data_IF_178928270141
#
_entry.id   IF_178928270141
#
_cell.length_a   1.000
_cell.length_b   1.000
_cell.length_c   1.000
_cell.angle_alpha   90.00
_cell.angle_beta   90.00
_cell.angle_gamma   90.00
#
_symmetry.space_group_name_H-M   'P 1'
#
loop_
_entity.id
_entity.type
_entity.pdbx_description
1 polymer ?
2 polymer ?
3 polymer ?
4 non-polymer ?
5 water ?
#
loop_
_entity_poly.entity_id
_entity_poly.type
_entity_poly.pdbx_seq_one_letter_code
_entity_poly.pdbx_strand_id
2 'polydeoxyribonucleotide' '(DA)(DG)(DA)(DT)(DT)(DG)(DT)(DT)(DT)(DA)(DT)(DT)(DG)(DA)(DG)(DA)' ?
3 'polydeoxyribonucleotide' '(DT)(DC)(DT)(DC)(DA)(DA)(DT)(DA)(DA)(DA)(DC)(DA)(DA)(DT)(DC)(DT)' ?
#
# COMPACT_ATOMS: atom_id res chain seq x y z
N UNK A 6 -8.18 3.82 -23.14
CA UNK A 6 -6.97 4.36 -22.47
C UNK A 6 -6.60 3.51 -21.24
N UNK A 7 -6.05 2.31 -21.49
CA UNK A 7 -5.76 1.29 -20.44
C UNK A 7 -4.56 0.41 -20.83
N UNK A 8 -3.83 -0.05 -19.81
CA UNK A 8 -2.63 -0.85 -19.96
C UNK A 8 -2.21 -1.35 -18.58
N UNK A 9 -1.74 -2.60 -18.50
CA UNK A 9 -1.13 -3.23 -17.30
C UNK A 9 0.38 -2.99 -17.31
N UNK A 10 0.96 -2.66 -16.16
CA UNK A 10 2.40 -2.29 -16.00
C UNK A 10 3.13 -3.40 -15.25
N UNK A 11 4.44 -3.63 -15.52
CA UNK A 11 5.20 -4.70 -14.84
C UNK A 11 5.53 -4.35 -13.38
N UNK A 12 4.49 -4.10 -12.58
CA UNK A 12 4.60 -3.81 -11.16
C UNK A 12 5.07 -5.07 -10.43
N UNK A 13 5.53 -4.96 -9.17
CA UNK A 13 5.83 -6.14 -8.36
C UNK A 13 4.61 -7.05 -8.24
N UNK A 14 4.79 -8.38 -8.05
CA UNK A 14 3.66 -9.30 -7.95
C UNK A 14 3.02 -9.31 -6.55
N UNK A 15 2.76 -8.12 -5.97
CA UNK A 15 1.95 -7.97 -4.73
C UNK A 15 0.85 -6.95 -5.00
N UNK A 16 -0.31 -7.13 -4.36
CA UNK A 16 -1.43 -6.23 -4.50
C UNK A 16 -1.04 -4.89 -3.88
N UNK A 17 -1.62 -3.81 -4.37
CA UNK A 17 -1.41 -2.46 -3.78
C UNK A 17 -1.83 -2.52 -2.30
N UNK A 18 -2.94 -3.22 -2.01
CA UNK A 18 -3.37 -3.38 -0.64
C UNK A 18 -2.20 -3.90 0.22
N UNK A 19 -1.59 -5.02 -0.19
CA UNK A 19 -0.54 -5.63 0.62
C UNK A 19 0.67 -4.68 0.86
N UNK A 20 1.05 -3.93 -0.18
CA UNK A 20 2.25 -3.07 -0.11
C UNK A 20 2.01 -1.89 0.80
N UNK A 21 0.80 -1.34 0.72
CA UNK A 21 0.37 -0.26 1.58
C UNK A 21 0.40 -0.69 3.05
N UNK A 22 -0.24 -1.83 3.35
CA UNK A 22 -0.35 -2.37 4.72
C UNK A 22 1.02 -2.63 5.30
N UNK A 23 1.93 -3.14 4.46
CA UNK A 23 3.28 -3.43 4.87
C UNK A 23 4.03 -2.18 5.30
N UNK A 24 3.98 -1.13 4.48
CA UNK A 24 4.73 0.09 4.82
C UNK A 24 4.12 0.78 6.05
N UNK A 25 2.79 0.77 6.15
CA UNK A 25 2.12 1.33 7.32
C UNK A 25 2.56 0.60 8.59
N UNK A 26 2.43 -0.73 8.56
CA UNK A 26 2.70 -1.56 9.73
C UNK A 26 4.14 -1.51 10.19
N UNK A 27 5.05 -1.18 9.27
CA UNK A 27 6.46 -1.09 9.60
C UNK A 27 6.94 0.32 9.94
N UNK A 28 6.04 1.31 9.84
CA UNK A 28 6.33 2.68 10.24
C UNK A 28 6.46 2.72 11.76
N UNK A 29 7.17 3.72 12.33
CA UNK A 29 7.40 3.77 13.78
C UNK A 29 6.11 3.87 14.62
N UNK A 30 5.06 4.48 14.08
CA UNK A 30 3.80 4.64 14.80
C UNK A 30 2.62 3.88 14.20
N UNK A 31 2.89 3.03 13.21
CA UNK A 31 1.87 2.24 12.52
C UNK A 31 0.79 3.11 11.87
N UNK A 32 1.24 4.25 11.32
CA UNK A 32 0.39 5.22 10.64
C UNK A 32 1.30 6.10 9.77
N UNK A 33 0.81 6.46 8.57
CA UNK A 33 1.56 7.27 7.60
C UNK A 33 0.60 8.14 6.80
N UNK A 34 1.09 9.32 6.38
CA UNK A 34 0.40 10.14 5.39
C UNK A 34 0.45 9.38 4.05
N UNK A 35 -0.40 9.81 3.11
CA UNK A 35 -0.38 9.33 1.73
C UNK A 35 1.00 9.53 1.14
N UNK A 36 1.50 10.75 1.29
CA UNK A 36 2.78 11.15 0.78
C UNK A 36 3.90 10.22 1.23
N UNK A 37 3.90 9.88 2.52
CA UNK A 37 4.87 8.96 3.12
C UNK A 37 4.71 7.52 2.59
N UNK A 38 3.46 7.10 2.39
CA UNK A 38 3.17 5.77 1.85
C UNK A 38 3.76 5.65 0.44
N UNK A 39 3.49 6.62 -0.43
CA UNK A 39 4.01 6.64 -1.80
C UNK A 39 5.54 6.62 -1.81
N UNK A 40 6.14 7.45 -0.99
CA UNK A 40 7.59 7.48 -0.84
C UNK A 40 8.15 6.11 -0.38
N UNK A 41 7.49 5.51 0.61
CA UNK A 41 8.04 4.29 1.21
C UNK A 41 7.86 3.09 0.26
N UNK A 42 6.78 3.10 -0.53
CA UNK A 42 6.52 2.02 -1.48
C UNK A 42 7.55 2.05 -2.60
N UNK A 43 7.88 3.25 -3.09
CA UNK A 43 8.83 3.40 -4.16
C UNK A 43 10.23 3.03 -3.70
N UNK A 44 10.52 3.22 -2.40
CA UNK A 44 11.79 2.83 -1.79
C UNK A 44 11.98 1.32 -1.73
N UNK A 45 10.91 0.58 -1.41
CA UNK A 45 11.00 -0.87 -1.26
C UNK A 45 10.92 -1.60 -2.61
N UNK A 46 10.19 -0.99 -3.55
CA UNK A 46 9.97 -1.51 -4.89
C UNK A 46 10.42 -0.51 -5.95
N UNK A 47 11.71 -0.51 -6.33
CA UNK A 47 12.26 0.51 -7.25
C UNK A 47 11.46 0.79 -8.54
N UNK A 48 10.74 -0.20 -9.09
CA UNK A 48 9.90 0.02 -10.26
C UNK A 48 9.15 1.35 -10.18
N UNK A 49 8.62 1.65 -8.99
CA UNK A 49 7.77 2.81 -8.77
C UNK A 49 8.51 4.15 -8.75
N UNK A 50 9.85 4.12 -8.78
CA UNK A 50 10.66 5.33 -8.96
C UNK A 50 10.72 5.81 -10.40
N UNK A 51 10.13 5.05 -11.32
CA UNK A 51 10.26 5.27 -12.74
C UNK A 51 9.32 6.33 -13.30
N UNK A 52 9.20 6.34 -14.63
CA UNK A 52 8.39 7.30 -15.38
C UNK A 52 6.91 7.24 -15.13
N UNK A 53 6.37 6.02 -15.08
CA UNK A 53 4.92 5.77 -14.84
C UNK A 53 4.57 6.19 -13.41
N UNK A 54 3.62 7.13 -13.27
CA UNK A 54 3.19 7.72 -11.99
C UNK A 54 1.72 7.39 -11.61
N UNK A 55 0.98 6.72 -12.49
CA UNK A 55 -0.40 6.36 -12.25
C UNK A 55 -0.60 5.47 -11.04
N UNK A 56 0.42 4.69 -10.66
CA UNK A 56 0.41 3.87 -9.43
C UNK A 56 0.05 4.70 -8.17
N UNK A 57 0.34 6.00 -8.18
CA UNK A 57 0.10 6.95 -7.05
C UNK A 57 -1.41 7.13 -6.86
N UNK A 58 -2.14 7.32 -7.97
CA UNK A 58 -3.59 7.38 -8.01
C UNK A 58 -4.20 6.02 -7.55
N UNK A 59 -3.68 4.91 -8.10
CA UNK A 59 -4.08 3.58 -7.71
C UNK A 59 -3.95 3.37 -6.19
N UNK A 60 -2.80 3.76 -5.62
CA UNK A 60 -2.59 3.67 -4.17
C UNK A 60 -3.65 4.47 -3.40
N UNK A 61 -3.86 5.71 -3.84
CA UNK A 61 -4.87 6.63 -3.21
C UNK A 61 -6.25 5.98 -3.23
N UNK A 62 -6.57 5.25 -4.31
CA UNK A 62 -7.86 4.62 -4.53
C UNK A 62 -8.08 3.43 -3.59
N UNK A 63 -7.04 2.60 -3.42
CA UNK A 63 -7.06 1.48 -2.46
C UNK A 63 -7.35 1.90 -1.02
N UNK A 64 -6.72 3.00 -0.58
CA UNK A 64 -6.90 3.56 0.75
C UNK A 64 -8.36 3.82 1.07
N UNK A 65 -9.07 4.46 0.12
CA UNK A 65 -10.48 4.76 0.27
C UNK A 65 -11.43 3.60 0.00
N UNK A 66 -10.98 2.55 -0.71
CA UNK A 66 -11.88 1.48 -1.16
C UNK A 66 -11.82 0.11 -0.42
N UNK A 67 -10.95 -0.02 0.56
CA UNK A 67 -10.87 -1.22 1.45
C UNK A 67 -11.07 -0.78 2.91
N UNK A 68 -11.96 -1.48 3.64
CA UNK A 68 -12.26 -1.18 5.05
C UNK A 68 -11.08 -1.40 6.01
N UNK A 69 -10.11 -2.21 5.60
CA UNK A 69 -8.92 -2.40 6.41
C UNK A 69 -8.07 -1.14 6.58
N UNK A 70 -8.23 -0.14 5.70
CA UNK A 70 -7.52 1.13 5.80
C UNK A 70 -8.41 2.19 6.44
N UNK A 71 -8.06 2.60 7.67
CA UNK A 71 -8.80 3.58 8.45
C UNK A 71 -8.02 4.88 8.49
N UNK A 72 -8.71 5.98 8.13
CA UNK A 72 -8.17 7.33 8.12
C UNK A 72 -8.24 7.90 9.53
N UNK A 73 -7.18 8.63 9.91
CA UNK A 73 -7.10 9.28 11.22
C UNK A 73 -6.71 10.73 11.00
N UNK A 74 -7.50 11.65 11.57
CA UNK A 74 -7.31 13.08 11.38
C UNK A 74 -5.97 13.53 11.96
N UNK A 75 -5.22 14.28 11.15
CA UNK A 75 -3.98 14.92 11.56
C UNK A 75 -4.27 16.07 12.53
N UNK A 76 -5.36 16.80 12.27
CA UNK A 76 -5.88 17.82 13.18
C UNK A 76 -7.33 17.50 13.51
N UNK A 77 -7.67 17.25 14.80
CA UNK A 77 -9.08 17.05 15.19
C UNK A 77 -9.96 18.25 14.79
N UNK A 78 -9.38 19.46 14.78
CA UNK A 78 -10.07 20.69 14.44
C UNK A 78 -10.72 20.71 13.06
N UNK A 79 -10.09 20.06 12.08
CA UNK A 79 -10.52 20.10 10.70
C UNK A 79 -10.90 18.70 10.18
N UNK A 80 -12.18 18.29 10.28
CA UNK A 80 -12.63 17.00 9.74
C UNK A 80 -12.46 16.85 8.22
N UNK A 81 -12.39 17.98 7.49
CA UNK A 81 -12.18 18.00 6.03
C UNK A 81 -10.75 18.42 5.65
N UNK A 82 -9.85 18.49 6.64
CA UNK A 82 -8.45 18.82 6.44
C UNK A 82 -7.78 17.72 5.66
N UNK A 83 -6.65 18.04 5.02
CA UNK A 83 -5.90 17.09 4.21
C UNK A 83 -4.65 16.60 4.96
N UNK A 84 -3.93 15.65 4.35
CA UNK A 84 -2.67 15.15 4.87
C UNK A 84 -2.86 14.31 6.13
N UNK A 85 -3.97 13.58 6.18
CA UNK A 85 -4.32 12.75 7.32
C UNK A 85 -3.46 11.51 7.39
N UNK A 86 -3.40 10.91 8.57
CA UNK A 86 -2.69 9.66 8.78
C UNK A 86 -3.61 8.50 8.39
N UNK A 87 -3.02 7.49 7.76
CA UNK A 87 -3.68 6.24 7.43
C UNK A 87 -3.10 5.12 8.29
N UNK A 88 -3.98 4.20 8.71
CA UNK A 88 -3.65 3.07 9.54
C UNK A 88 -4.27 1.83 8.89
N UNK A 89 -3.81 0.66 9.31
CA UNK A 89 -4.40 -0.57 8.84
C UNK A 89 -4.88 -1.44 10.02
N UNK A 90 -6.12 -1.94 9.91
CA UNK A 90 -6.68 -2.92 10.81
C UNK A 90 -6.42 -4.26 10.15
N UNK A 91 -5.40 -4.95 10.68
CA UNK A 91 -4.86 -6.13 10.02
C UNK A 91 -5.84 -7.29 9.98
N UNK A 92 -6.71 -7.38 10.99
CA UNK A 92 -7.71 -8.42 11.10
C UNK A 92 -8.80 -8.28 10.04
N UNK A 93 -8.91 -7.07 9.47
CA UNK A 93 -9.89 -6.73 8.40
C UNK A 93 -9.27 -7.00 7.01
N UNK A 94 -8.09 -7.61 6.95
CA UNK A 94 -7.43 -7.87 5.68
C UNK A 94 -7.78 -9.26 5.13
N UNK A 95 -8.28 -9.36 3.88
CA UNK A 95 -8.49 -10.66 3.24
C UNK A 95 -7.13 -11.27 2.89
N UNK A 96 -6.84 -12.43 3.45
CA UNK A 96 -5.49 -13.00 3.48
C UNK A 96 -4.93 -13.38 2.12
N UNK A 97 -5.81 -13.61 1.14
CA UNK A 97 -5.37 -13.99 -0.19
C UNK A 97 -4.61 -12.83 -0.84
N UNK A 98 -4.95 -11.60 -0.45
CA UNK A 98 -4.36 -10.39 -1.04
C UNK A 98 -2.91 -10.13 -0.61
N UNK A 99 -2.42 -10.87 0.40
CA UNK A 99 -1.04 -10.80 0.88
C UNK A 99 -0.12 -11.83 0.24
N UNK A 100 -0.67 -12.69 -0.61
CA UNK A 100 0.11 -13.68 -1.32
C UNK A 100 0.70 -13.06 -2.58
N UNK A 101 1.88 -13.56 -2.97
CA UNK A 101 2.55 -13.24 -4.26
C UNK A 101 1.61 -13.67 -5.39
N UNK A 102 1.34 -12.79 -6.35
CA UNK A 102 0.41 -13.07 -7.45
C UNK A 102 1.15 -13.75 -8.57
N UNK A 103 0.44 -14.59 -9.33
CA UNK A 103 0.95 -15.10 -10.60
C UNK A 103 0.49 -14.25 -11.78
N UNK A 104 1.44 -13.48 -12.31
CA UNK A 104 1.27 -12.53 -13.38
C UNK A 104 2.54 -12.63 -14.19
N UNK A 105 2.61 -11.89 -15.30
CA UNK A 105 3.79 -11.82 -16.16
C UNK A 105 5.13 -11.77 -15.40
N UNK A 106 5.18 -10.91 -14.36
CA UNK A 106 6.40 -10.62 -13.60
C UNK A 106 6.96 -11.83 -12.84
N UNK A 107 6.16 -12.35 -11.91
CA UNK A 107 6.53 -13.48 -11.04
C UNK A 107 6.68 -14.79 -11.79
N UNK A 108 6.28 -14.81 -13.07
CA UNK A 108 6.47 -15.96 -14.01
C UNK A 108 7.88 -15.94 -14.57
N UNK A 109 8.55 -14.77 -14.60
CA UNK A 109 9.96 -14.70 -14.95
C UNK A 109 10.83 -15.34 -13.86
N UNK A 110 10.55 -15.02 -12.59
CA UNK A 110 11.28 -15.57 -11.45
C UNK A 110 10.52 -15.35 -10.14
N UNK A 114 11.89 -9.71 -0.61
CA UNK A 114 10.66 -10.20 -0.02
C UNK A 114 10.31 -11.64 -0.43
N UNK A 115 9.22 -12.16 0.13
CA UNK A 115 8.82 -13.59 0.06
C UNK A 115 7.42 -13.86 -0.56
N UNK A 116 7.03 -15.13 -0.64
CA UNK A 116 5.74 -15.54 -1.18
C UNK A 116 4.49 -15.00 -0.45
N UNK A 117 4.61 -14.72 0.85
CA UNK A 117 3.51 -14.19 1.65
C UNK A 117 4.01 -13.02 2.51
N UNK A 118 3.34 -11.86 2.41
CA UNK A 118 3.73 -10.68 3.17
C UNK A 118 3.18 -10.61 4.61
N UNK A 119 2.45 -11.66 5.03
CA UNK A 119 1.86 -11.74 6.37
C UNK A 119 2.85 -11.51 7.52
N UNK A 120 4.06 -12.10 7.50
CA UNK A 120 5.03 -11.91 8.58
C UNK A 120 5.63 -10.49 8.68
N UNK A 121 5.39 -9.64 7.68
CA UNK A 121 5.80 -8.21 7.71
C UNK A 121 4.64 -7.39 8.30
N UNK A 122 3.44 -7.98 8.32
CA UNK A 122 2.23 -7.25 8.63
C UNK A 122 1.70 -7.59 10.01
N UNK A 123 1.66 -8.89 10.34
CA UNK A 123 1.20 -9.36 11.65
C UNK A 123 2.36 -9.37 12.66
N UNK A 124 2.70 -8.16 13.16
CA UNK A 124 3.98 -7.86 13.78
C UNK A 124 3.78 -7.30 15.18
X LIG D 1 9.34 -5.32 -10.62
X LIG D 1 8.32 -4.62 -10.83
X LIG D 1 10.21 -5.03 -9.77
X LIG D 1 9.54 -6.62 -11.42
X LIG E 1 -7.02 11.97 -10.71
X LIG E 1 -7.70 12.20 -11.74
X LIG E 1 -7.51 11.91 -9.57
X LIG E 1 -5.52 11.73 -10.87
#
# INVERSE_FOLDING_TARGET
GGKKKNYQRYPKPPYSYLAMIAMVIQNSPEKKLTLSEILKEISTLFPFFKGNYKGWRDSVRHNLSSYDCFVKVLKDPGKPQGKGNFWTVEVNRIPLELLKRQNTAVSRQDETIFAQDLAPYIFQG
ACT C O OXT CH3
ACT C O OXT CH3
#
